data_IF_779973514776
#
_entry.id   IF_779973514776
#
_cell.length_a   1.000
_cell.length_b   1.000
_cell.length_c   1.000
_cell.angle_alpha   90.00
_cell.angle_beta   90.00
_cell.angle_gamma   90.00
#
_symmetry.space_group_name_H-M   'P 1'
#
loop_
_entity.id
_entity.type
_entity.pdbx_description
1 polymer ?
#
# COMPACT_ATOMS: atom_id res chain seq x y z
N UNK A 1 11.65 -15.96 6.46
CA UNK A 1 11.39 -16.35 5.04
C UNK A 1 10.46 -15.71 4.51
N UNK A 2 9.86 -14.84 4.62
CA UNK A 2 9.22 -14.00 3.42
C UNK A 2 8.78 -14.22 1.89
N UNK A 3 7.31 -15.49 1.76
CA UNK A 3 7.82 -15.81 0.48
C UNK A 3 7.12 -14.74 -0.30
N UNK A 4 8.07 -14.68 -1.20
CA UNK A 4 7.32 -13.89 -2.90
C UNK A 4 6.08 -13.83 -2.67
N UNK A 5 4.97 -13.17 -2.34
CA UNK A 5 3.61 -13.39 -2.85
C UNK A 5 3.18 -12.88 -3.90
N UNK A 6 4.08 -11.91 -4.84
CA UNK A 6 3.84 -11.76 -6.18
C UNK A 6 3.97 -12.72 -7.04
N UNK A 7 4.87 -13.91 -6.71
CA UNK A 7 4.67 -15.17 -7.69
C UNK A 7 3.61 -15.47 -7.38
N UNK A 8 2.62 -15.84 -6.54
CA UNK A 8 0.77 -16.00 -6.78
C UNK A 8 -0.87 -15.71 -7.53
N UNK A 9 -0.02 -14.48 -8.17
CA UNK A 9 -1.18 -13.90 -8.87
C UNK A 9 -1.97 -12.82 -8.31
N UNK A 10 -1.82 -12.81 -7.08
CA UNK A 10 -2.79 -11.93 -6.12
C UNK A 10 -2.53 -10.72 -6.88
N UNK A 11 -3.46 -9.69 -7.03
CA UNK A 11 -3.83 -8.33 -7.82
C UNK A 11 -4.12 -7.24 -6.63
N UNK A 12 -4.96 -8.25 -5.74
CA UNK A 12 -4.95 -6.78 -3.83
C UNK A 12 -4.06 -7.17 -2.80
N UNK A 13 -3.70 -5.98 -2.67
CA UNK A 13 -2.55 -6.03 -1.39
C UNK A 13 -3.99 -4.97 -0.38
N UNK A 14 -3.70 -5.45 0.36
CA UNK A 14 -4.60 -5.08 2.29
C UNK A 14 -3.50 -4.39 2.78
N UNK A 15 -3.26 -3.37 3.53
CA UNK A 15 -2.53 -2.89 4.56
C UNK A 15 -3.33 -1.95 5.08
N UNK A 16 -2.57 -1.52 6.62
CA UNK A 16 -2.67 -0.64 7.42
C UNK A 16 -1.72 0.20 7.84
N UNK A 17 -1.75 1.65 8.47
CA UNK A 17 -1.40 2.51 8.61
C UNK A 17 -0.27 1.86 10.10
N UNK A 18 -0.87 0.86 10.59
CA UNK A 18 -0.49 0.33 12.41
C UNK A 18 0.64 -0.68 11.68
N UNK A 19 0.55 -0.99 10.60
CA UNK A 19 1.37 -2.24 10.06
C UNK A 19 3.14 -2.13 9.90
N UNK A 20 2.94 -0.49 9.19
CA UNK A 20 4.33 0.28 8.79
C UNK A 20 4.61 -0.74 7.72
N UNK A 21 4.70 -1.28 7.12
CA UNK A 21 4.58 -1.86 5.98
C UNK A 21 4.93 -0.99 4.59
N UNK A 22 4.32 -0.20 4.40
CA UNK A 22 3.74 0.76 3.32
C UNK A 22 4.95 1.16 2.38
N UNK A 23 6.02 1.15 2.78
CA UNK A 23 7.01 1.60 2.48
C UNK A 23 7.91 0.23 1.80
N UNK A 24 7.63 -1.00 2.54
CA UNK A 24 8.33 -2.10 1.92
C UNK A 24 7.43 -3.23 0.75
N UNK A 25 6.27 -2.37 1.00
CA UNK A 25 5.19 -2.35 -0.36
C UNK A 25 5.33 -1.91 -1.54
N UNK A 26 6.16 -0.78 -1.36
CA UNK A 26 6.34 0.23 -2.47
C UNK A 26 6.97 -0.36 -3.22
N UNK A 27 8.33 -0.64 -2.29
CA UNK A 27 9.67 -1.41 -3.12
C UNK A 27 9.69 -2.64 -3.81
N UNK A 28 8.48 -3.54 -3.21
CA UNK A 28 8.00 -4.92 -4.15
C UNK A 28 7.50 -4.65 -4.86
N UNK A 29 6.47 -4.00 -4.94
CA UNK A 29 5.63 -3.31 -6.53
C UNK A 29 6.84 -3.21 -7.71
N UNK A 30 7.88 -1.61 -6.87
CA UNK A 30 8.88 -1.36 -8.06
C UNK A 30 9.71 -2.59 -8.21
N UNK A 31 10.05 -3.42 -7.34
CA UNK A 31 10.94 -4.79 -8.49
C UNK A 31 10.06 -5.55 -8.95
N UNK A 32 9.18 -5.41 -9.00
CA UNK A 32 7.90 -6.55 -9.55
C UNK A 32 7.67 -6.19 -11.07
N UNK A 33 7.35 -4.69 -10.84
CA UNK A 33 7.42 -3.77 -12.48
C UNK A 33 8.82 -4.07 -13.03
N UNK A 34 10.20 -3.88 -12.42
CA UNK A 34 11.10 -4.24 -12.63
C UNK A 34 11.65 -5.53 -13.53
N UNK A 35 11.24 -6.50 -12.68
CA UNK A 35 11.44 -7.96 -13.20
C UNK A 35 9.85 -8.17 -14.29
N UNK A 36 9.20 -7.66 -14.39
CA UNK A 36 8.60 -7.80 -15.25
C UNK A 36 7.37 -9.07 -14.57
N UNK A 37 7.01 -9.32 -13.61
CA UNK A 37 6.00 -9.80 -13.07
C UNK A 37 4.71 -9.12 -13.04
N UNK A 38 4.76 -8.11 -13.14
CA UNK A 38 3.17 -7.47 -13.28
C UNK A 38 4.05 -6.28 -14.83
N UNK A 39 2.94 -5.90 -15.79
CA UNK A 39 3.30 -5.08 -16.88
C UNK A 39 3.11 -3.43 -16.64
N UNK A 40 2.28 -3.69 -15.59
CA UNK A 40 1.68 -2.20 -15.44
C UNK A 40 1.31 -1.73 -13.90
N UNK A 41 1.78 -0.78 -13.24
CA UNK A 41 0.84 -0.37 -11.94
C UNK A 41 -0.43 -0.71 -11.88
N UNK A 42 -1.36 -0.64 -12.75
CA UNK A 42 -2.83 -0.89 -12.58
C UNK A 42 -3.25 -2.01 -12.26
N UNK A 43 -2.43 -2.98 -12.63
CA UNK A 43 -2.69 -4.52 -13.06
C UNK A 43 -2.75 -4.88 -10.64
N UNK A 44 -2.69 -4.11 -10.16
CA UNK A 44 -2.48 -4.11 -8.55
C UNK A 44 -3.53 -2.92 -7.99
N UNK A 45 -4.15 -3.66 -7.42
CA UNK A 45 -5.13 -2.68 -6.20
C UNK A 45 -4.39 -2.74 -4.60
N UNK A 46 -4.39 -1.42 -4.04
CA UNK A 46 -3.71 -1.68 -2.76
C UNK A 46 -4.48 -0.46 -1.57
N UNK A 47 -4.91 -1.18 -0.90
CA UNK A 47 -5.68 -0.51 0.23
C UNK A 47 -5.26 -0.35 1.16
N UNK A 48 -4.95 1.03 1.96
CA UNK A 48 -4.61 0.81 3.53
C UNK A 48 -5.76 1.24 4.56
N UNK A 49 -5.46 1.02 5.76
CA UNK A 49 -6.13 2.00 6.33
C UNK A 49 -5.54 2.86 7.18
N UNK A 50 -6.21 3.80 7.38
CA UNK A 50 -6.51 4.77 8.56
C UNK A 50 -6.87 4.28 9.77
N UNK A 51 -5.62 4.40 10.81
CA UNK A 51 -6.00 4.18 12.19
C UNK A 51 -6.84 5.16 13.00
N UNK A 52 -7.52 4.34 13.81
CA UNK A 52 -8.19 5.44 14.61
C UNK A 52 -8.14 6.35 15.54
N UNK A 53 -6.99 6.67 15.74
CA UNK A 53 -6.52 7.67 16.38
C UNK A 53 -6.85 8.97 15.26
N UNK A 54 -6.65 8.63 13.87
CA UNK A 54 -5.96 9.53 13.02
C UNK A 54 -7.37 9.74 11.87
N UNK A 55 -8.60 9.35 12.89
CA UNK A 55 -9.89 9.72 12.36
C UNK A 55 -10.57 10.59 12.52
N UNK A 56 -9.65 11.74 13.18
CA UNK A 56 -10.25 12.80 13.43
C UNK A 56 -10.72 13.89 11.95
N UNK A 57 -11.64 14.35 11.64
CA UNK A 57 -11.74 15.49 10.58
C UNK A 57 -9.93 15.79 10.80
N UNK A 58 -9.45 16.25 10.96
CA UNK A 58 -8.08 17.20 11.08
C UNK A 58 -7.37 16.36 10.67
N UNK A 59 -6.94 15.45 11.41
CA UNK A 59 -5.92 14.18 11.06
C UNK A 59 -5.74 13.40 9.87
N UNK A 60 -7.13 12.87 9.56
CA UNK A 60 -7.46 12.24 7.90
C UNK A 60 -6.98 13.15 6.81
N UNK A 61 -6.28 14.53 6.81
CA UNK A 61 -5.91 14.74 5.79
C UNK A 61 -4.41 14.71 5.67
N UNK A 62 -3.96 15.09 6.92
CA UNK A 62 -2.54 14.57 7.03
C UNK A 62 -2.13 12.77 6.74
N UNK A 63 -3.22 12.03 7.84
CA UNK A 63 -2.47 10.98 7.55
C UNK A 63 -2.28 10.26 6.18
N UNK A 64 -3.79 10.18 5.67
CA UNK A 64 -3.84 10.38 3.96
C UNK A 64 -2.33 10.89 3.01
N UNK A 65 -2.07 11.69 3.63
CA UNK A 65 -0.88 12.45 2.40
C UNK A 65 0.61 11.87 3.56
N UNK A 66 0.84 11.46 4.13
CA UNK A 66 1.72 10.49 5.24
C UNK A 66 1.79 9.30 3.99
N UNK A 67 0.75 8.63 4.05
CA UNK A 67 0.52 7.09 3.60
C UNK A 67 0.91 7.30 2.21
N UNK A 68 0.56 8.41 1.63
CA UNK A 68 0.84 8.71 0.00
C UNK A 68 2.27 8.99 -0.53
N UNK A 69 3.03 9.52 0.78
CA UNK A 69 4.24 10.15 0.89
C UNK A 69 5.35 8.62 0.84
N UNK A 70 4.53 8.17 1.41
CA UNK A 70 5.78 6.52 2.04
C UNK A 70 5.26 5.20 0.91
N UNK A 71 3.89 5.30 0.16
CA UNK A 71 3.57 4.65 -0.91
C UNK A 71 2.70 5.63 -1.84
N UNK A 72 3.73 6.05 -2.87
CA UNK A 72 2.91 6.23 -3.95
C UNK A 72 2.33 5.31 -4.91
N UNK A 73 1.80 4.31 -4.44
CA UNK A 73 1.19 3.04 -4.33
C UNK A 73 -0.45 2.84 -3.95
N UNK A 74 -0.62 3.65 -3.29
CA UNK A 74 -2.53 3.56 -2.84
C UNK A 74 -3.71 3.86 -3.68
N UNK A 75 -4.25 3.07 -3.82
CA UNK A 75 -5.23 3.32 -4.81
C UNK A 75 -6.36 3.82 -3.64
N UNK A 76 -6.51 3.44 -2.57
CA UNK A 76 -8.00 3.44 -1.65
C UNK A 76 -7.34 3.58 -0.06
N UNK A 77 -8.14 4.44 0.59
CA UNK A 77 -8.02 4.48 2.20
C UNK A 77 -9.31 4.21 2.97
N UNK A 78 -9.39 3.41 3.64
CA UNK A 78 -10.75 3.23 4.65
C UNK A 78 -10.18 3.45 5.82
N UNK A 79 -11.00 3.89 6.66
CA UNK A 79 -10.84 4.13 8.44
C UNK A 79 -11.11 2.63 9.13
N UNK A 80 -10.46 2.25 10.10
CA UNK A 80 -10.42 1.03 11.01
C UNK A 80 -11.40 1.12 11.53
#
# INVERSE_FOLDING_TARGET
>A
MARDRTRIGYRAIDTAELYRAEEGIGAAIAEALERGLIKDRDELFVTTRIWCNNAHPDRVLPALRESLRSGKVIDSHTIH
#
